data_IF_266517016470
#
_entry.id   IF_266517016470
#
_cell.length_a   1.000
_cell.length_b   1.000
_cell.length_c   1.000
_cell.angle_alpha   90.00
_cell.angle_beta   90.00
_cell.angle_gamma   90.00
#
_symmetry.space_group_name_H-M   'P 1'
#
loop_
_entity.id
_entity.type
_entity.pdbx_description
1 polymer ?
#
# COMPACT_ATOMS: atom_id res chain seq x y z
N UNK A 1 -2.29 -49.59 35.16
CA UNK A 1 -2.66 -49.01 34.03
C UNK A 1 -2.80 -47.39 34.21
N UNK A 2 -1.98 -46.46 33.94
CA UNK A 2 -2.17 -45.13 33.95
C UNK A 2 -2.33 -44.55 32.72
N UNK A 3 -4.16 -43.70 33.12
CA UNK A 3 -4.23 -43.26 31.83
C UNK A 3 -3.61 -42.25 31.43
N UNK A 4 -2.95 -41.66 30.80
CA UNK A 4 -2.03 -40.64 30.04
C UNK A 4 -3.67 -39.72 29.09
N UNK A 5 -3.73 -38.51 30.00
CA UNK A 5 -4.45 -37.85 29.24
C UNK A 5 -3.64 -36.66 28.50
N UNK A 6 -3.99 -37.13 27.30
CA UNK A 6 -3.46 -35.59 26.08
C UNK A 6 -4.30 -34.89 26.25
N UNK A 7 -4.00 -33.44 26.77
CA UNK A 7 -3.85 -32.43 26.93
C UNK A 7 -4.85 -31.78 25.69
N UNK A 8 -6.31 -31.86 25.49
CA UNK A 8 -6.56 -31.50 24.01
C UNK A 8 -6.43 -29.94 24.07
N UNK A 9 -4.91 -29.47 23.07
CA UNK A 9 -4.95 -27.88 23.00
C UNK A 9 -5.99 -27.27 22.61
N UNK A 10 -6.55 -26.41 23.39
CA UNK A 10 -7.76 -25.37 23.31
C UNK A 10 -7.41 -24.79 21.74
N UNK A 11 -8.39 -24.59 20.56
CA UNK A 11 -8.25 -24.20 19.79
C UNK A 11 -8.13 -22.74 19.83
N UNK A 12 -7.58 -22.12 18.89
CA UNK A 12 -6.47 -20.66 19.13
C UNK A 12 -8.15 -19.58 18.58
N UNK A 13 -8.24 -18.59 19.52
CA UNK A 13 -9.78 -18.23 19.53
C UNK A 13 -9.10 -17.24 18.28
N UNK A 14 -9.92 -16.54 17.53
CA UNK A 14 -9.75 -15.34 16.42
C UNK A 14 -8.64 -14.09 16.99
N UNK A 15 -9.07 -14.04 18.13
CA UNK A 15 -7.86 -12.76 18.32
C UNK A 15 -6.04 -13.55 18.26
N UNK A 16 -6.21 -14.80 18.67
CA UNK A 16 -4.80 -15.13 18.82
C UNK A 16 -4.41 -15.66 17.47
N UNK A 17 -5.23 -15.98 16.24
CA UNK A 17 -5.06 -15.69 14.74
C UNK A 17 -4.95 -14.33 14.58
N UNK A 18 -5.45 -13.76 14.85
CA UNK A 18 -4.90 -11.86 14.53
C UNK A 18 -3.88 -11.62 14.81
N UNK A 19 -3.45 -12.11 15.86
CA UNK A 19 -1.87 -11.84 16.68
C UNK A 19 -1.20 -11.93 15.92
N UNK A 20 -1.16 -13.58 15.67
CA UNK A 20 -0.05 -14.55 14.98
C UNK A 20 0.12 -13.77 13.41
N UNK A 21 -1.31 -13.31 12.81
CA UNK A 21 -1.16 -12.76 11.54
C UNK A 21 -0.21 -11.63 11.41
N UNK A 22 -0.56 -10.58 12.26
CA UNK A 22 0.14 -9.36 12.30
C UNK A 22 1.55 -9.63 12.62
N UNK A 23 2.03 -10.55 13.22
CA UNK A 23 3.72 -11.34 13.27
C UNK A 23 3.81 -11.42 11.97
N UNK A 24 3.37 -12.25 11.40
CA UNK A 24 3.54 -12.89 9.70
C UNK A 24 4.05 -11.73 8.93
N UNK A 25 2.89 -10.69 9.03
CA UNK A 25 2.90 -9.47 7.92
C UNK A 25 4.69 -8.58 8.88
N UNK A 26 4.96 -8.36 9.51
CA UNK A 26 5.96 -7.75 10.45
C UNK A 26 6.92 -9.15 9.60
N UNK A 27 7.28 -10.31 9.87
CA UNK A 27 8.36 -10.80 9.56
C UNK A 27 8.44 -10.89 7.62
N UNK A 28 7.45 -10.90 6.56
CA UNK A 28 7.47 -10.88 5.61
C UNK A 28 8.00 -9.35 5.35
N UNK A 29 7.75 -8.40 6.08
CA UNK A 29 8.52 -7.17 5.52
C UNK A 29 9.97 -6.89 5.90
N UNK A 30 10.29 -7.04 7.08
CA UNK A 30 11.81 -8.18 7.60
C UNK A 30 12.40 -8.49 6.60
N UNK A 31 11.62 -9.68 6.19
CA UNK A 31 12.37 -10.72 4.61
C UNK A 31 12.78 -10.07 3.56
N UNK A 32 11.57 -8.79 3.63
CA UNK A 32 11.54 -8.09 2.09
C UNK A 32 12.75 -7.09 2.43
N UNK A 33 12.96 -6.42 3.56
CA UNK A 33 14.25 -5.71 3.63
C UNK A 33 15.87 -6.27 3.45
N UNK A 34 15.72 -7.77 3.98
CA UNK A 34 17.08 -8.22 4.32
C UNK A 34 16.92 -9.15 2.70
N UNK A 35 15.90 -9.52 1.62
CA UNK A 35 16.08 -9.58 0.53
C UNK A 35 17.08 -8.40 0.02
N UNK A 36 16.33 -7.37 0.01
CA UNK A 36 16.85 -6.24 -0.79
C UNK A 36 18.16 -5.79 -0.68
N UNK A 37 18.61 -5.68 0.52
CA UNK A 37 19.77 -5.42 1.08
C UNK A 37 20.71 -6.50 0.39
N UNK A 38 20.23 -7.62 0.61
CA UNK A 38 21.13 -8.96 -0.46
C UNK A 38 21.10 -8.69 -1.74
N UNK A 39 20.36 -8.48 -2.25
CA UNK A 39 20.26 -7.86 -4.13
C UNK A 39 21.44 -6.96 -4.18
N UNK A 40 21.32 -5.76 -3.29
CA UNK A 40 22.31 -4.68 -3.43
C UNK A 40 23.40 -5.19 -3.26
N UNK A 41 24.07 -5.94 -2.17
CA UNK A 41 25.42 -6.60 -2.15
C UNK A 41 25.73 -7.23 -3.18
N UNK A 42 24.79 -7.65 -4.38
CA UNK A 42 25.20 -8.86 -5.11
C UNK A 42 25.14 -7.88 -6.43
N UNK A 43 24.87 -6.62 -6.40
CA UNK A 43 24.72 -5.90 -7.88
C UNK A 43 23.77 -5.84 -8.41
N UNK A 44 22.06 -6.52 -8.35
CA UNK A 44 21.38 -7.05 -9.10
C UNK A 44 20.83 -5.97 -8.69
N UNK A 45 20.01 -5.61 -9.98
CA UNK A 45 19.44 -4.37 -10.42
C UNK A 45 17.84 -4.80 -9.17
N UNK A 46 18.06 -3.71 -8.20
CA UNK A 46 17.13 -3.93 -7.00
C UNK A 46 16.12 -2.74 -7.20
N UNK A 47 14.50 -3.47 -7.58
CA UNK A 47 13.28 -2.86 -7.44
C UNK A 47 13.77 -2.11 -6.13
N UNK A 48 13.47 -0.43 -6.51
CA UNK A 48 12.97 0.22 -4.46
C UNK A 48 12.29 -0.14 -4.37
N UNK A 49 11.61 -0.70 -3.06
CA UNK A 49 9.91 -1.07 -2.45
C UNK A 49 9.73 0.40 -1.99
N UNK A 50 8.44 0.69 -2.19
CA UNK A 50 7.96 2.16 -1.29
C UNK A 50 7.68 1.31 0.29
N UNK A 51 7.76 2.37 1.16
CA UNK A 51 7.39 2.01 2.07
C UNK A 51 5.82 1.46 2.61
N UNK A 52 5.42 0.88 3.49
CA UNK A 52 4.16 -0.14 3.18
C UNK A 52 2.66 0.86 3.16
N UNK A 53 3.19 1.95 4.13
CA UNK A 53 1.98 3.35 4.31
C UNK A 53 1.97 3.97 2.95
N UNK A 54 2.81 3.82 2.25
CA UNK A 54 2.58 4.71 0.46
C UNK A 54 2.39 3.83 -0.41
N UNK A 55 2.80 2.38 -0.30
CA UNK A 55 2.02 1.68 -1.75
C UNK A 55 0.62 2.09 -1.95
N UNK A 56 -0.48 1.95 -1.44
CA UNK A 56 -1.44 2.52 -1.18
C UNK A 56 -1.52 3.60 -2.30
N UNK A 57 -1.07 4.46 -1.84
CA UNK A 57 -1.26 5.90 -1.80
C UNK A 57 -0.71 5.89 -3.70
N UNK A 58 0.58 5.31 -3.74
CA UNK A 58 1.45 5.56 -5.04
C UNK A 58 0.60 4.87 -6.19
N UNK A 59 -0.56 3.44 -6.24
CA UNK A 59 -1.59 2.94 -6.83
C UNK A 59 -2.08 4.04 -7.07
N UNK A 60 -2.98 4.63 -6.45
CA UNK A 60 -4.39 5.47 -6.48
C UNK A 60 -3.62 6.71 -7.30
N UNK A 61 -2.53 7.06 -6.98
CA UNK A 61 -1.78 8.43 -7.90
C UNK A 61 -1.27 7.77 -9.29
N UNK A 62 -0.90 5.95 -9.22
CA UNK A 62 -0.59 5.86 -10.65
C UNK A 62 -1.83 6.18 -11.31
N UNK A 63 -2.92 5.58 -11.00
CA UNK A 63 -4.15 5.38 -11.50
C UNK A 63 -4.90 6.52 -11.95
N UNK A 64 -4.75 7.80 -11.52
CA UNK A 64 -4.58 8.92 -11.71
C UNK A 64 -4.17 9.66 -12.84
N UNK A 65 -2.48 9.38 -12.57
CA UNK A 65 -1.33 9.38 -13.83
C UNK A 65 -1.80 8.80 -14.92
N UNK A 66 -2.09 7.70 -15.38
CA UNK A 66 -2.47 7.07 -16.54
C UNK A 66 -4.15 7.81 -17.11
N UNK A 67 -4.84 8.33 -16.77
CA UNK A 67 -6.02 9.23 -16.59
C UNK A 67 -5.86 10.74 -17.25
N UNK A 68 -4.56 10.93 -17.31
CA UNK A 68 -3.66 12.12 -17.78
C UNK A 68 -3.54 13.47 -17.05
N UNK A 69 -3.16 12.82 -14.97
CA UNK A 69 -3.25 13.64 -14.37
C UNK A 69 -4.55 14.34 -13.98
N UNK A 70 -5.29 14.75 -14.31
CA UNK A 70 -7.04 15.23 -13.79
C UNK A 70 -7.91 14.37 -14.20
N UNK A 71 -8.80 13.97 -13.29
CA UNK A 71 -10.31 13.29 -12.93
C UNK A 71 -10.77 13.78 -12.66
N UNK A 72 -11.80 13.55 -12.79
CA UNK A 72 -13.11 13.68 -11.88
C UNK A 72 -13.22 12.97 -10.53
N UNK A 73 -13.77 13.25 -9.60
CA UNK A 73 -13.80 13.53 -7.81
C UNK A 73 -14.66 12.13 -7.55
N UNK A 74 -15.90 11.62 -8.55
CA UNK A 74 -16.47 10.22 -8.59
C UNK A 74 -15.06 9.10 -9.48
N UNK A 75 -14.59 9.28 -10.04
CA UNK A 75 -13.45 8.73 -10.78
C UNK A 75 -12.32 8.58 -9.86
N UNK A 76 -11.73 9.26 -8.87
CA UNK A 76 -10.97 9.48 -8.12
C UNK A 76 -11.54 8.15 -6.63
N UNK A 77 -12.87 7.93 -6.16
CA UNK A 77 -13.41 7.67 -5.20
C UNK A 77 -13.62 6.34 -5.85
N UNK A 78 -14.29 5.95 -6.52
CA UNK A 78 -14.21 4.89 -7.35
C UNK A 78 -12.87 3.81 -7.48
N UNK A 79 -11.40 4.96 -7.62
CA UNK A 79 -10.14 4.81 -7.66
C UNK A 79 -9.85 3.86 -6.34
N UNK A 80 -9.70 5.12 -5.43
CA UNK A 80 -9.39 4.61 -4.05
C UNK A 80 -10.24 3.42 -3.47
N UNK A 81 -11.43 3.42 -3.69
CA UNK A 81 -12.48 2.34 -3.08
C UNK A 81 -12.01 0.79 -3.74
N UNK A 82 -11.63 0.77 -4.93
CA UNK A 82 -10.54 -0.10 -5.62
C UNK A 82 -9.39 -0.76 -5.19
N UNK A 83 -8.51 0.31 -4.74
CA UNK A 83 -7.13 0.37 -3.82
C UNK A 83 -7.88 -0.54 -2.33
N UNK A 84 -8.94 -0.02 -2.10
CA UNK A 84 -9.04 -0.50 -1.12
C UNK A 84 -9.00 0.39 0.60
N UNK A 85 -8.95 1.34 -0.03
CA UNK A 85 -9.34 2.71 1.66
C UNK A 85 -10.46 2.62 1.44
N UNK A 86 -10.77 3.12 3.03
CA UNK A 86 -12.08 3.69 3.73
C UNK A 86 -12.44 4.45 3.25
N UNK A 87 -13.72 4.73 2.84
CA UNK A 87 -14.18 6.06 2.41
C UNK A 87 -13.93 7.41 3.08
N UNK A 88 -13.81 7.54 4.32
CA UNK A 88 -13.28 7.84 5.53
C UNK A 88 -11.73 8.42 5.14
N UNK A 89 -10.86 7.72 5.18
CA UNK A 89 -9.59 7.76 4.72
C UNK A 89 -8.88 8.91 3.86
N UNK A 90 -9.64 8.75 2.81
CA UNK A 90 -9.73 9.45 1.26
C UNK A 90 -9.21 11.06 1.89
N UNK A 91 -9.53 11.33 2.67
CA UNK A 91 -9.23 12.93 2.96
C UNK A 91 -7.96 13.00 3.34
N UNK A 92 -6.91 12.47 3.73
CA UNK A 92 -5.87 12.07 4.21
C UNK A 92 -5.03 12.47 2.60
N UNK A 93 -5.61 12.77 0.99
CA UNK A 93 -4.84 12.92 0.15
C UNK A 93 -4.90 14.62 -0.37
N UNK A 94 -5.76 15.66 0.79
CA UNK A 94 -6.88 16.61 0.25
C UNK A 94 -6.19 17.39 1.11
N UNK A 95 -5.34 16.90 2.33
CA UNK A 95 -5.03 17.20 3.73
C UNK A 95 -2.91 17.51 4.11
N UNK A 96 -2.87 17.73 5.03
CA UNK A 96 -1.07 18.24 5.03
C UNK A 96 -0.98 19.31 4.56
N UNK A 97 0.30 20.09 4.76
CA UNK A 97 1.17 21.04 4.40
C UNK A 97 1.74 20.99 2.68
N UNK A 98 1.77 19.67 2.61
CA UNK A 98 1.75 19.32 0.97
C UNK A 98 0.25 18.26 0.46
N UNK A 99 -0.47 18.29 -0.02
CA UNK A 99 -1.83 18.16 -0.70
C UNK A 99 -1.23 17.32 -1.73
N UNK A 100 -1.31 15.44 -1.80
CA UNK A 100 -1.09 15.38 -3.12
C UNK A 100 -2.34 15.18 -4.44
N UNK A 101 -3.58 16.20 -3.94
CA UNK A 101 -4.46 16.02 -4.50
C UNK A 101 -5.14 17.26 -4.55
N UNK A 102 -5.52 18.10 -5.51
CA UNK A 102 -6.11 19.56 -5.50
C UNK A 102 -6.91 19.14 -6.13
N UNK A 103 -8.03 20.53 -5.31
CA UNK A 103 -9.73 20.19 -6.33
C UNK A 103 -9.33 21.29 -7.00
N UNK A 104 -10.55 21.12 -8.54
CA UNK A 104 -10.17 21.98 -9.52
C UNK A 104 -11.72 22.23 -10.36
N UNK A 105 -11.91 23.31 -10.20
CA UNK A 105 -13.71 23.26 -10.02
C UNK A 105 -14.17 22.42 -9.13
N UNK A 106 -15.73 22.49 -9.18
CA UNK A 106 -16.55 21.51 -8.39
C UNK A 106 -16.08 20.53 -8.41
N UNK A 107 -16.24 19.68 -9.62
CA UNK A 107 -16.03 18.13 -9.59
C UNK A 107 -14.93 17.25 -10.14
N UNK A 108 -14.14 18.08 -10.41
CA UNK A 108 -12.61 17.59 -10.48
C UNK A 108 -11.52 17.81 -9.72
N UNK A 109 -10.40 16.89 -9.59
CA UNK A 109 -9.31 16.54 -9.00
C UNK A 109 -8.08 16.34 -9.79
N UNK A 110 -6.87 17.10 -9.17
CA UNK A 110 -5.29 16.93 -10.11
C UNK A 110 -4.15 16.30 -9.55
N UNK A 111 -3.90 15.60 -9.71
CA UNK A 111 -2.48 15.06 -9.13
C UNK A 111 -1.55 16.19 -8.83
N UNK A 112 -0.75 16.70 -7.61
CA UNK A 112 0.23 17.49 -7.33
C UNK A 112 1.51 17.06 -8.26
N UNK A 113 2.02 18.11 -8.26
CA UNK A 113 3.30 17.31 -9.42
C UNK A 113 4.00 17.19 -8.51
N UNK A 114 4.68 17.24 -7.22
CA UNK A 114 5.50 16.38 -6.58
C UNK A 114 4.95 14.75 -6.17
N UNK A 115 4.07 14.84 -6.51
CA UNK A 115 2.93 13.34 -6.40
C UNK A 115 4.17 12.23 -7.47
N UNK A 116 4.29 13.09 -9.04
CA UNK A 116 5.04 12.53 -9.89
C UNK A 116 6.52 12.23 -9.86
N UNK A 117 7.01 12.95 -9.00
CA UNK A 117 8.19 12.83 -8.74
C UNK A 117 8.83 11.25 -7.77
N UNK A 118 7.30 11.08 -7.04
CA UNK A 118 7.48 9.80 -6.37
C UNK A 118 6.92 8.62 -7.14
N UNK A 119 5.96 8.69 -8.21
CA UNK A 119 5.55 7.48 -9.46
C UNK A 119 7.03 7.48 -9.84
N UNK A 120 7.78 8.53 -10.08
CA UNK A 120 9.20 8.51 -10.89
C UNK A 120 9.95 7.63 -10.08
N UNK A 121 9.92 7.81 -8.96
CA UNK A 121 11.11 7.32 -8.18
C UNK A 121 10.96 5.84 -7.93
N UNK A 122 9.41 5.26 -8.03
CA UNK A 122 8.95 4.30 -7.90
C UNK A 122 8.50 3.16 -8.64
N UNK A 123 8.73 3.78 -9.97
CA UNK A 123 8.00 3.54 -11.32
C UNK A 123 8.54 1.55 -11.58
N UNK A 124 9.52 1.20 -11.48
CA UNK A 124 9.83 -0.27 -11.85
C UNK A 124 8.74 -1.38 -10.49
N UNK A 125 8.83 -0.49 -9.35
CA UNK A 125 7.56 -1.00 -8.58
C UNK A 125 6.41 -1.32 -9.02
N UNK A 126 5.78 0.04 -9.19
CA UNK A 126 4.46 0.49 -10.14
C UNK A 126 4.25 -0.71 -11.09
N UNK A 127 5.43 -0.92 -12.13
CA UNK A 127 5.41 -1.86 -13.03
C UNK A 127 5.09 -3.29 -12.82
N UNK A 128 5.30 -3.72 -11.58
CA UNK A 128 4.67 -4.90 -10.77
C UNK A 128 3.69 -4.88 -10.10
N UNK A 129 2.83 -3.90 -10.23
CA UNK A 129 1.60 -3.71 -9.15
C UNK A 129 0.44 -3.79 -10.47
N UNK A 130 -0.85 -4.32 -10.83
CA UNK A 130 -2.37 -4.09 -11.06
C UNK A 130 -2.67 -2.79 -10.54
N UNK A 131 -2.96 -1.82 -11.46
CA UNK A 131 -3.35 -0.58 -11.15
C UNK A 131 -5.03 -0.36 -11.62
N UNK A 132 -5.73 0.05 -11.04
CA UNK A 132 -7.66 -0.06 -11.56
C UNK A 132 -7.54 0.86 -12.39
#
# INVERSE_FOLDING_TARGET
MRVVAMAMREQPTPEDLRELLERIEGLITELEDIRWFIRELLGEEVVEIPPEGLRNRLIVWEAIHRRGDVVEYNVFKEITRKVGYDPRGIGGFFAGNQPSIIRIGEDKIALARWALDYLERYREWLETMEIP
#
